data_IF_210439658638
#
_entry.id   IF_210439658638
#
_cell.length_a   1.000
_cell.length_b   1.000
_cell.length_c   1.000
_cell.angle_alpha   90.00
_cell.angle_beta   90.00
_cell.angle_gamma   90.00
#
_symmetry.space_group_name_H-M   'P 1'
#
loop_
_entity.id
_entity.type
_entity.pdbx_description
1 polymer ?
#
# COMPACT_ATOMS: atom_id res chain seq x y z
N UNK A 1 4.65 -24.51 -38.66
CA UNK A 1 3.55 -23.68 -37.48
C UNK A 1 3.91 -24.49 -36.66
N UNK A 2 4.51 -23.14 -35.91
CA UNK A 2 4.62 -23.29 -34.13
C UNK A 2 3.77 -22.58 -33.76
N UNK A 3 2.91 -23.36 -32.45
CA UNK A 3 2.11 -23.11 -31.72
C UNK A 3 2.75 -22.68 -30.44
N UNK A 4 2.27 -21.08 -30.44
CA UNK A 4 3.27 -20.49 -29.03
C UNK A 4 1.91 -21.25 -28.27
N UNK A 5 2.66 -21.09 -26.67
CA UNK A 5 1.94 -21.98 -26.03
C UNK A 5 0.78 -20.53 -25.56
N UNK A 6 -0.45 -21.07 -25.26
CA UNK A 6 -1.23 -19.68 -24.90
C UNK A 6 -0.80 -19.55 -23.32
N UNK A 7 -0.89 -18.13 -23.08
CA UNK A 7 -0.12 -17.81 -21.68
C UNK A 7 -1.44 -17.70 -20.73
N UNK A 8 -1.81 -18.70 -20.26
CA UNK A 8 -2.92 -18.66 -19.24
C UNK A 8 -3.34 -17.37 -18.44
N UNK A 9 -4.12 -16.75 -18.72
CA UNK A 9 -4.50 -15.39 -18.37
C UNK A 9 -4.59 -15.16 -16.75
N UNK A 10 -3.52 -15.73 -16.05
CA UNK A 10 -3.08 -15.48 -14.32
C UNK A 10 -3.77 -14.35 -14.16
N UNK A 11 -4.49 -13.81 -13.61
CA UNK A 11 -5.22 -12.27 -13.52
C UNK A 11 -4.30 -11.67 -12.59
N UNK A 12 -3.55 -10.72 -12.51
CA UNK A 12 -2.82 -10.10 -11.75
C UNK A 12 -3.47 -9.30 -10.96
N UNK A 13 -2.63 -9.37 -9.50
CA UNK A 13 -2.98 -8.91 -7.94
C UNK A 13 -3.10 -8.10 -8.31
N UNK A 14 -4.06 -7.24 -7.71
CA UNK A 14 -4.30 -5.45 -7.71
C UNK A 14 -3.32 -4.91 -6.31
N UNK A 15 -2.53 -4.26 -6.65
CA UNK A 15 -2.05 -3.43 -5.47
C UNK A 15 -2.54 -2.36 -5.35
N UNK A 16 -3.65 -1.56 -4.54
CA UNK A 16 -4.01 -0.33 -4.34
C UNK A 16 -3.02 0.34 -3.14
N UNK A 17 -2.28 1.81 -4.06
CA UNK A 17 -1.57 2.14 -2.82
C UNK A 17 -2.26 3.77 -2.91
N UNK A 18 -2.40 4.04 -1.75
CA UNK A 18 -3.72 4.98 -0.98
C UNK A 18 -2.69 5.80 -0.47
N UNK A 19 -2.48 7.26 -0.45
CA UNK A 19 -1.35 8.13 0.08
C UNK A 19 -2.53 9.89 0.10
N UNK A 20 -1.29 10.35 0.62
CA UNK A 20 -1.39 11.87 1.20
C UNK A 20 -0.31 12.28 1.34
N UNK A 21 0.26 12.95 -0.36
CA UNK A 21 1.54 13.62 -0.42
C UNK A 21 0.92 15.11 -0.75
N UNK A 22 0.75 16.00 0.36
CA UNK A 22 0.82 17.56 0.00
C UNK A 22 2.07 18.09 0.17
N UNK A 23 3.23 17.43 0.16
CA UNK A 23 4.74 18.21 -0.29
C UNK A 23 5.35 17.74 -0.78
N UNK A 24 6.52 18.34 -1.59
CA UNK A 24 7.58 17.68 -2.40
C UNK A 24 8.46 16.52 -1.43
N UNK A 25 8.62 16.96 -0.31
CA UNK A 25 9.12 15.27 0.52
C UNK A 25 8.05 14.07 0.34
N UNK A 26 7.04 14.42 0.54
CA UNK A 26 6.22 13.03 0.95
C UNK A 26 5.73 12.48 -0.69
N UNK A 27 5.80 13.61 -1.32
CA UNK A 27 5.94 12.75 -3.27
C UNK A 27 7.17 12.03 -3.78
N UNK A 28 8.26 12.72 -2.87
CA UNK A 28 9.54 11.74 -3.15
C UNK A 28 9.65 10.98 -2.46
N UNK A 29 9.01 10.43 -1.89
CA UNK A 29 8.70 9.33 -0.89
C UNK A 29 7.77 8.06 -1.54
N UNK A 30 6.94 8.64 -2.43
CA UNK A 30 5.53 7.80 -2.88
C UNK A 30 6.21 7.19 -4.30
N UNK A 31 7.21 8.68 -4.75
CA UNK A 31 7.61 7.86 -6.32
C UNK A 31 8.92 7.07 -5.86
N UNK A 32 9.60 6.82 -4.52
CA UNK A 32 9.89 5.54 -4.09
C UNK A 32 9.30 4.37 -4.17
N UNK A 33 8.70 4.40 -3.36
CA UNK A 33 7.80 3.19 -2.93
C UNK A 33 7.15 2.78 -4.23
N UNK A 34 6.94 3.60 -5.06
CA UNK A 34 5.60 3.53 -6.58
C UNK A 34 6.82 2.74 -7.01
N UNK A 35 8.05 3.15 -7.29
CA UNK A 35 9.54 2.60 -7.91
C UNK A 35 9.68 0.89 -7.52
N UNK A 36 9.46 0.77 -6.44
CA UNK A 36 9.57 -0.61 -5.84
C UNK A 36 8.75 -1.71 -5.85
N UNK A 37 7.08 -0.73 -6.29
CA UNK A 37 6.14 -2.09 -5.98
C UNK A 37 6.37 -2.06 -7.44
N UNK A 38 6.38 -1.44 -8.28
CA UNK A 38 6.60 -1.73 -9.87
C UNK A 38 8.20 -1.93 -10.86
N UNK A 39 8.77 -2.60 -9.97
CA UNK A 39 9.98 -3.30 -10.01
C UNK A 39 9.81 -4.84 -11.06
N UNK A 40 10.88 -4.64 -12.41
CA UNK A 40 10.25 -5.07 -13.40
C UNK A 40 10.41 -6.62 -13.33
N UNK A 41 11.64 -7.06 -11.93
CA UNK A 41 11.31 -8.59 -11.95
C UNK A 41 10.24 -9.08 -11.14
N UNK A 42 9.50 -7.73 -10.54
CA UNK A 42 8.10 -8.49 -10.25
C UNK A 42 7.09 -8.79 -11.13
N UNK A 43 6.48 -9.95 -11.23
CA UNK A 43 5.17 -9.93 -12.32
C UNK A 43 4.23 -10.22 -11.68
N UNK A 44 2.82 -10.05 -12.34
CA UNK A 44 1.35 -10.93 -12.01
C UNK A 44 0.97 -9.63 -11.16
N UNK A 45 1.43 -8.35 -10.76
CA UNK A 45 0.90 -7.49 -9.89
C UNK A 45 0.37 -6.17 -10.78
N UNK A 46 -0.49 -5.72 -10.55
CA UNK A 46 -1.15 -4.45 -11.15
C UNK A 46 -0.71 -3.42 -10.05
N UNK A 47 -0.02 -2.18 -9.94
CA UNK A 47 -0.26 -1.48 -8.93
C UNK A 47 -1.14 -0.52 -9.46
N UNK A 48 -2.13 0.43 -8.56
CA UNK A 48 -3.34 1.11 -8.68
C UNK A 48 -2.55 2.22 -7.44
N UNK A 49 -2.26 3.81 -7.83
CA UNK A 49 -1.96 4.15 -7.20
C UNK A 49 -3.44 5.47 -7.10
N UNK A 50 -3.87 5.77 -5.83
CA UNK A 50 -5.25 6.95 -5.68
C UNK A 50 -5.25 7.90 -4.59
N UNK A 51 -5.22 9.17 -5.04
CA UNK A 51 -4.97 9.98 -3.74
C UNK A 51 -5.80 9.80 -2.28
N UNK A 52 -5.84 9.61 -1.22
CA UNK A 52 -6.92 9.49 -0.47
C UNK A 52 -8.37 9.79 -0.09
N UNK A 53 -8.11 11.16 -0.50
CA UNK A 53 -9.35 11.99 -0.65
C UNK A 53 -10.23 11.31 -2.08
N UNK A 54 -9.81 10.83 -2.94
CA UNK A 54 -10.12 10.11 -4.09
C UNK A 54 -10.96 8.49 -4.03
N UNK A 55 -10.24 8.10 -3.48
CA UNK A 55 -10.38 6.79 -3.31
C UNK A 55 -11.54 6.00 -2.40
N UNK A 56 -11.97 5.03 -3.21
CA UNK A 56 -13.58 4.57 -2.79
C UNK A 56 -13.64 3.16 -2.37
N UNK A 57 -14.57 2.76 -1.72
CA UNK A 57 -15.29 1.74 -1.35
C UNK A 57 -14.93 0.08 -2.59
N UNK A 58 -15.41 0.50 -3.58
CA UNK A 58 -14.90 -0.44 -4.91
C UNK A 58 -13.44 -0.65 -5.14
N UNK A 59 -12.33 0.77 -5.13
CA UNK A 59 -10.96 0.21 -4.98
C UNK A 59 -10.81 -0.32 -3.99
N UNK A 60 -11.17 -0.24 -3.09
CA UNK A 60 -10.36 -1.30 -1.64
C UNK A 60 -11.10 -2.41 -2.08
N UNK A 61 -12.29 -3.14 -2.10
CA UNK A 61 -13.11 -4.37 -2.71
C UNK A 61 -12.23 -5.13 -3.79
N UNK A 62 -11.75 -3.97 -4.62
CA UNK A 62 -11.25 -4.79 -5.78
C UNK A 62 -9.34 -4.97 -5.60
N UNK A 63 -8.94 -4.36 -4.32
CA UNK A 63 -7.53 -4.81 -4.51
C UNK A 63 -7.58 -6.13 -3.73
N UNK A 64 -5.99 -6.72 -3.90
CA UNK A 64 -5.75 -7.47 -3.28
C UNK A 64 -5.03 -7.51 -2.19
N UNK A 65 -3.80 -6.43 -1.92
CA UNK A 65 -3.38 -5.82 -1.22
C UNK A 65 -3.15 -4.08 -0.62
N UNK A 66 -2.80 -3.54 0.20
CA UNK A 66 -2.81 -2.32 0.61
C UNK A 66 -1.01 -1.26 0.44
N UNK A 67 -0.99 -0.79 -0.04
CA UNK A 67 0.09 0.14 0.79
C UNK A 67 -0.62 1.91 1.21
N UNK A 68 0.02 2.26 2.92
CA UNK A 68 -0.58 3.36 2.55
C UNK A 68 0.67 4.29 2.93
N UNK A 69 0.31 5.47 2.51
CA UNK A 69 1.01 6.65 2.38
C UNK A 69 0.21 7.89 3.40
N UNK A 70 1.09 8.23 4.23
CA UNK A 70 1.23 9.30 5.05
C UNK A 70 2.01 10.75 5.75
N UNK A 71 1.70 11.57 5.96
CA UNK A 71 2.31 12.53 6.88
C UNK A 71 2.23 12.41 8.15
N UNK A 72 2.35 12.94 9.04
CA UNK A 72 1.87 12.78 10.49
C UNK A 72 2.02 14.42 10.57
N UNK A 73 0.34 14.86 10.69
CA UNK A 73 0.04 16.01 11.12
C UNK A 73 -0.23 15.91 12.48
N UNK A 74 0.27 17.01 13.21
CA UNK A 74 -0.11 17.00 14.59
C UNK A 74 0.06 15.46 15.27
N UNK A 75 1.27 14.82 14.98
CA UNK A 75 1.02 13.61 16.08
C UNK A 75 0.21 12.77 15.49
N UNK A 76 -0.34 12.78 14.33
CA UNK A 76 -1.66 11.79 13.84
C UNK A 76 -1.34 11.72 12.08
N UNK A 77 -2.15 10.56 11.78
CA UNK A 77 -2.45 10.61 10.54
C UNK A 77 -3.17 11.79 9.56
N UNK A 78 -3.09 12.24 8.23
CA UNK A 78 -3.52 13.22 7.79
C UNK A 78 -5.31 13.15 7.65
N UNK A 79 -5.68 14.40 7.93
CA UNK A 79 -7.24 14.31 7.58
C UNK A 79 -7.71 13.71 6.26
N UNK A 80 -6.83 14.01 5.03
CA UNK A 80 -7.55 12.92 3.90
C UNK A 80 -6.97 11.42 3.91
N UNK A 81 -6.24 10.91 4.86
CA UNK A 81 -6.52 9.37 5.17
C UNK A 81 -7.27 9.16 6.16
N UNK A 82 -7.26 9.70 6.98
CA UNK A 82 -8.73 9.66 8.04
C UNK A 82 -9.84 9.67 7.57
N UNK A 83 -10.05 10.51 6.61
CA UNK A 83 -11.35 10.27 5.75
C UNK A 83 -11.31 9.47 4.94
N UNK A 84 -10.71 8.60 4.64
CA UNK A 84 -10.56 7.49 3.30
C UNK A 84 -11.21 6.56 4.03
N UNK A 85 -10.44 6.28 5.66
CA UNK A 85 -10.78 5.29 6.42
C UNK A 85 -12.15 5.19 6.98
N UNK A 86 -12.73 6.58 7.35
CA UNK A 86 -13.96 6.55 7.81
C UNK A 86 -14.96 6.33 6.58
N UNK A 87 -14.58 6.45 5.63
CA UNK A 87 -15.23 6.19 3.87
C UNK A 87 -15.65 4.53 4.05
N UNK A 88 -14.29 3.41 3.88
CA UNK A 88 -14.46 2.56 3.99
C UNK A 88 -13.90 1.29 5.07
N UNK A 89 -14.00 1.72 6.42
CA UNK A 89 -13.48 1.21 7.17
C UNK A 89 -14.78 -0.46 7.08
N UNK A 90 -16.38 0.56 7.78
CA UNK A 90 -17.52 -0.52 7.96
C UNK A 90 -17.58 -1.31 6.77
N UNK A 91 -18.07 0.02 5.08
CA UNK A 91 -18.56 -1.15 4.17
C UNK A 91 -17.29 -2.07 3.75
N UNK A 92 -16.09 -2.63 3.92
CA UNK A 92 -15.29 -3.12 3.53
C UNK A 92 -14.51 -4.36 4.78
N UNK A 93 -15.19 -3.98 5.58
CA UNK A 93 -14.70 -4.65 7.24
C UNK A 93 -15.58 -6.13 6.27
N UNK A 94 -14.63 -7.46 6.87
CA UNK A 94 -14.74 -8.33 6.89
C UNK A 94 -14.44 -9.06 5.73
N UNK A 95 -14.38 -8.40 4.43
CA UNK A 95 -14.45 -8.46 3.15
C UNK A 95 -12.56 -8.71 2.90
N UNK A 96 -11.96 -7.80 3.73
CA UNK A 96 -10.58 -7.39 3.07
C UNK A 96 -9.97 -8.39 4.11
N UNK A 97 -10.42 -9.02 5.19
CA UNK A 97 -9.48 -9.48 6.20
C UNK A 97 -8.98 -10.73 5.94
N UNK A 98 -7.56 -10.57 6.33
CA UNK A 98 -6.06 -11.29 5.43
C UNK A 98 -6.00 -10.90 4.51
N UNK A 99 -5.70 -9.73 4.24
CA UNK A 99 -5.37 -8.48 2.68
C UNK A 99 -3.98 -8.23 2.91
N UNK A 100 -3.05 -8.18 2.26
CA UNK A 100 -1.94 -7.92 2.98
C UNK A 100 -1.38 -6.24 2.97
N UNK A 101 -1.01 -5.73 3.89
CA UNK A 101 -0.45 -4.41 3.69
C UNK A 101 0.75 -3.85 3.82
N UNK A 102 1.14 -2.77 3.84
CA UNK A 102 2.70 -1.81 4.24
C UNK A 102 2.28 -0.74 4.99
N UNK A 103 2.58 0.38 4.89
CA UNK A 103 2.45 1.75 5.02
C UNK A 103 3.96 2.56 5.41
N UNK A 104 4.17 3.59 5.11
CA UNK A 104 4.84 5.00 5.57
C UNK A 104 4.39 5.82 5.82
N UNK A 105 5.21 6.71 6.83
CA UNK A 105 4.90 8.04 7.96
C UNK A 105 5.51 8.95 7.75
N UNK A 106 5.83 9.94 7.22
CA UNK A 106 6.74 11.25 7.10
C UNK A 106 6.38 11.95 8.19
N UNK A 107 7.40 12.55 8.97
CA UNK A 107 7.07 13.70 9.97
C UNK A 107 8.26 14.22 10.57
N UNK A 108 8.12 15.57 11.14
CA UNK A 108 9.59 16.33 11.62
C UNK A 108 10.09 15.51 12.52
N UNK A 109 9.38 15.48 13.35
CA UNK A 109 9.91 14.89 14.94
C UNK A 109 9.18 13.90 15.31
N UNK A 110 7.83 13.64 15.14
CA UNK A 110 6.75 12.67 15.96
C UNK A 110 6.00 11.87 15.09
N UNK A 111 6.19 10.64 14.62
CA UNK A 111 5.45 10.04 13.56
C UNK A 111 4.32 8.74 14.12
N UNK A 112 4.85 8.20 15.81
CA UNK A 112 4.27 7.70 16.30
C UNK A 112 2.65 7.67 16.43
N UNK A 113 2.49 8.94 16.54
CA UNK A 113 0.87 8.96 16.60
C UNK A 113 0.54 8.55 15.42
N UNK A 114 0.48 8.64 14.10
CA UNK A 114 0.02 8.87 12.90
C UNK A 114 0.08 7.28 12.67
N UNK A 115 1.67 6.69 13.06
CA UNK A 115 1.74 4.85 12.72
C UNK A 115 0.51 4.22 13.38
N UNK A 116 0.31 4.51 14.87
CA UNK A 116 -0.21 4.05 15.94
C UNK A 116 -2.24 4.10 15.28
N UNK A 117 -2.17 5.42 14.67
CA UNK A 117 -3.77 5.83 14.32
C UNK A 117 -3.94 4.99 13.09
N UNK A 118 -2.86 4.86 12.60
CA UNK A 118 -3.25 4.06 10.72
C UNK A 118 -3.44 2.22 11.53
N UNK A 119 -2.48 1.92 12.58
CA UNK A 119 -2.29 0.35 12.97
C UNK A 119 -3.87 0.26 13.44
N UNK A 120 -4.23 1.09 14.27
CA UNK A 120 -5.44 0.98 14.47
C UNK A 120 -6.70 0.01 13.57
N UNK A 121 -6.62 1.29 12.80
CA UNK A 121 -7.65 0.88 11.81
C UNK A 121 -7.78 -0.47 10.80
N UNK A 122 -6.17 -0.73 10.47
CA UNK A 122 -5.90 -2.03 9.05
C UNK A 122 -6.13 -3.08 10.56
N UNK A 123 -5.44 -3.05 11.63
CA UNK A 123 -5.60 -3.94 12.63
C UNK A 123 -7.06 -3.90 12.66
N UNK A 124 -8.34 -3.65 12.76
CA UNK A 124 -9.59 -3.45 12.77
C UNK A 124 -10.17 -4.45 11.57
N UNK A 125 -9.81 -3.70 10.40
CA UNK A 125 -10.01 -4.13 9.39
C UNK A 125 -9.57 -5.18 8.96
N UNK A 126 -8.90 -6.25 9.85
CA UNK A 126 -8.02 -7.41 10.09
C UNK A 126 -7.02 -7.92 9.07
N UNK A 127 -6.24 -6.83 8.15
CA UNK A 127 -5.23 -6.86 7.45
C UNK A 127 -4.30 -6.91 7.98
N UNK A 128 -3.33 -7.90 7.16
CA UNK A 128 -2.49 -8.83 7.31
C UNK A 128 -0.76 -7.76 7.23
N UNK A 129 -0.09 -7.18 8.13
CA UNK A 129 1.21 -6.38 7.94
C UNK A 129 2.15 -7.54 7.36
N UNK A 130 2.73 -6.82 6.38
CA UNK A 130 3.83 -8.21 5.64
C UNK A 130 5.51 -7.13 5.31
N UNK A 131 5.39 -5.70 5.96
CA UNK A 131 6.30 -5.14 6.12
C UNK A 131 6.41 -4.33 7.34
N UNK A 132 7.57 -4.14 7.96
CA UNK A 132 7.36 -3.13 8.71
C UNK A 132 7.16 -1.92 8.25
N UNK A 133 6.58 -1.40 9.27
CA UNK A 133 6.51 0.36 9.16
C UNK A 133 7.06 1.36 9.05
N UNK A 134 7.14 2.16 8.26
CA UNK A 134 8.69 2.76 7.92
C UNK A 134 8.11 4.30 7.93
N UNK A 135 8.82 4.28 9.08
CA UNK A 135 8.69 5.78 10.37
C UNK A 135 9.77 6.81 9.42
N UNK A 136 9.92 7.69 8.90
CA UNK A 136 10.57 8.72 8.38
C UNK A 136 10.54 9.99 9.02
N UNK A 137 11.66 11.04 9.66
CA UNK A 137 11.86 11.73 10.45
C UNK A 137 13.15 12.77 9.62
N UNK A 138 13.12 13.67 9.37
CA UNK A 138 14.26 14.31 8.74
C UNK A 138 14.23 14.09 7.14
N UNK A 139 15.47 14.64 6.60
CA UNK A 139 16.01 14.78 5.53
C UNK A 139 15.73 13.78 4.69
N UNK A 140 15.27 13.39 3.19
CA UNK A 140 14.92 12.20 2.66
C UNK A 140 16.68 12.11 1.90
N UNK A 141 17.08 11.22 2.12
CA UNK A 141 18.29 10.76 1.25
C UNK A 141 18.41 9.01 0.71
N UNK A 142 19.64 9.29 0.24
CA UNK A 142 19.46 7.31 -0.76
C UNK A 142 18.99 6.53 0.04
N UNK A 143 19.18 6.55 1.57
CA UNK A 143 18.81 5.57 2.33
C UNK A 143 17.60 5.04 2.59
N UNK A 144 16.82 6.81 2.97
CA UNK A 144 15.08 6.50 2.81
C UNK A 144 14.85 6.26 1.23
N UNK A 145 15.20 6.51 0.24
CA UNK A 145 14.88 6.22 -0.44
C UNK A 145 14.48 4.64 -1.04
N UNK A 146 15.87 4.04 -0.82
CA UNK A 146 16.08 2.67 -0.55
C UNK A 146 15.23 1.88 0.26
N UNK A 147 14.65 2.40 1.42
CA UNK A 147 14.30 1.77 2.28
C UNK A 147 12.46 2.02 1.85
N UNK A 148 11.96 2.99 1.21
CA UNK A 148 11.07 2.90 0.61
C UNK A 148 10.60 2.27 -0.53
N UNK A 149 11.62 1.75 -1.98
CA UNK A 149 11.74 1.23 -2.75
C UNK A 149 11.54 -0.10 -2.39
N UNK A 150 12.35 -1.00 -1.15
CA UNK A 150 12.33 -2.28 -0.11
C UNK A 150 10.52 -2.49 -0.07
N UNK A 151 10.48 -1.26 0.74
CA UNK A 151 8.62 -1.52 1.45
C UNK A 151 7.65 -1.74 0.19
N UNK A 152 7.91 -0.73 -1.01
CA UNK A 152 7.23 -0.94 -2.35
C UNK A 152 7.04 -2.69 -2.85
N UNK A 153 8.44 -3.26 -2.79
CA UNK A 153 8.47 -4.65 -3.99
C UNK A 153 8.22 -5.69 -2.35
N UNK A 154 8.69 -4.98 -1.20
CA UNK A 154 8.38 -6.25 -0.36
C UNK A 154 6.78 -6.78 -0.47
N UNK A 155 5.88 -5.56 -0.15
CA UNK A 155 4.68 -5.60 -0.83
C UNK A 155 3.90 -6.47 -1.62
N UNK A 156 4.97 -5.75 -3.11
CA UNK A 156 4.08 -6.68 -4.83
C UNK A 156 4.67 -7.58 -4.53
N UNK A 157 5.69 -8.67 -4.32
CA UNK A 157 5.76 -9.33 -3.99
C UNK A 157 5.01 -10.24 -3.44
N UNK A 158 5.18 -10.08 -2.23
CA UNK A 158 3.83 -11.01 -1.24
C UNK A 158 2.35 -11.27 -2.09
N UNK A 159 2.29 -10.44 -2.40
CA UNK A 159 1.38 -10.48 -3.82
C UNK A 159 1.22 -11.42 -5.10
N UNK A 160 2.63 -11.72 -5.79
CA UNK A 160 2.75 -12.33 -7.06
C UNK A 160 3.15 -13.50 -6.33
N UNK A 161 3.20 -14.01 -5.12
CA UNK A 161 3.53 -14.68 -4.70
C UNK A 161 2.20 -15.94 -4.26
N UNK A 162 1.78 -15.05 -3.77
CA UNK A 162 0.21 -15.41 -3.42
C UNK A 162 -0.70 -15.74 -4.53
N UNK A 163 -0.26 -15.61 -5.51
CA UNK A 163 -1.20 -15.26 -7.12
C UNK A 163 -0.97 -16.95 -7.58
N UNK A 164 0.36 -17.58 -7.33
CA UNK A 164 1.13 -19.29 -7.48
C UNK A 164 0.19 -20.07 -7.02
N UNK A 165 -0.03 -19.98 -5.59
CA UNK A 165 -0.72 -20.72 -4.28
C UNK A 165 -2.86 -20.63 -3.88
N UNK A 166 -3.14 -19.93 -4.91
CA UNK A 166 -4.45 -20.09 -4.71
C UNK A 166 -5.54 -19.52 -5.58
N UNK A 167 -7.08 -20.72 -6.74
CA UNK A 167 -7.57 -20.05 -7.09
C UNK A 167 -8.78 -18.80 -6.15
N UNK A 168 -9.14 -18.12 -7.00
CA UNK A 168 -10.23 -16.97 -6.12
C UNK A 168 -11.03 -17.69 -5.68
N UNK A 169 -11.61 -17.78 -4.64
CA UNK A 169 -13.04 -18.55 -3.90
C UNK A 169 -13.94 -17.68 -4.94
N UNK A 170 -14.77 -17.59 -5.92
CA UNK A 170 -16.06 -16.73 -6.03
C UNK A 170 -17.19 -16.70 -5.37
#
# INVERSE_FOLDING_TARGET
>A
MTEQPERTDATDRTLLVVHHTPSPATRELLEAVLAGANDPDIDGVTVRVVPALGATVPDVLAADGYLFGTPANFGYMSGALKHFFDTVYYPCLDAVAGRPYGMWVHGNDDTAGAVSSVRKLVTGMGLTQVAADLEITGPIDAQVRERCYELGGTVAVTLADRSEGCPRQR
#
